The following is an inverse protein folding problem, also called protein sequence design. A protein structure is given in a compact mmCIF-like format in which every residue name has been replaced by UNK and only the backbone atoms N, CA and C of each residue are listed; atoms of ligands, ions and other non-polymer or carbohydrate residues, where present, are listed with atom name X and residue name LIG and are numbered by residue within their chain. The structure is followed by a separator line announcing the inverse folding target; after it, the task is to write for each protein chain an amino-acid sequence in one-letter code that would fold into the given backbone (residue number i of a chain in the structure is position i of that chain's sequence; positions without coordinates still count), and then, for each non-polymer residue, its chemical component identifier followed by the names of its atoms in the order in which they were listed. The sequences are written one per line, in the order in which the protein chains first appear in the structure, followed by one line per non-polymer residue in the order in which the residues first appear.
data_IF_644276203777
#
_entry.id   IF_644276203777
#
_cell.length_a   1.000
_cell.length_b   1.000
_cell.length_c   1.000
_cell.angle_alpha   90.00
_cell.angle_beta   90.00
_cell.angle_gamma   90.00
#
_symmetry.space_group_name_H-M   'P 1'
#
loop_
_entity.id
_entity.type
_entity.pdbx_description
1 polymer ?
#
# COMPACT_ATOMS: atom_id res chain seq x y z
N UNK A 1 18.35 -42.34 -6.11
CA UNK A 1 17.60 -40.85 -6.72
C UNK A 1 15.80 -41.20 -6.58
N UNK A 2 15.44 -41.23 -5.28
CA UNK A 2 14.05 -40.75 -5.38
C UNK A 2 13.38 -40.52 -4.04
N UNK A 3 14.48 -39.26 -3.45
CA UNK A 3 14.26 -38.49 -2.11
C UNK A 3 14.36 -37.41 -2.45
N UNK A 4 14.97 -36.74 -3.53
CA UNK A 4 14.92 -35.71 -4.07
C UNK A 4 13.48 -35.05 -4.58
N UNK A 5 12.59 -35.47 -5.23
CA UNK A 5 10.92 -35.54 -5.48
C UNK A 5 10.01 -34.84 -4.34
N UNK A 6 10.66 -35.98 -3.23
CA UNK A 6 10.00 -35.42 -2.13
C UNK A 6 10.06 -34.11 -1.16
N UNK A 7 11.27 -34.24 -1.49
CA UNK A 7 11.89 -32.37 -0.88
C UNK A 7 11.42 -31.12 -1.32
N UNK A 8 10.82 -31.51 -2.68
CA UNK A 8 10.40 -30.76 -3.64
C UNK A 8 9.02 -30.28 -3.51
N UNK A 9 7.96 -31.04 -3.01
CA UNK A 9 7.03 -31.14 -2.93
C UNK A 9 6.39 -30.65 -1.33
N UNK A 10 7.48 -30.79 -0.65
CA UNK A 10 7.31 -29.89 0.69
C UNK A 10 7.79 -28.55 0.42
N UNK A 11 8.30 -27.98 -0.02
CA UNK A 11 8.90 -26.58 0.24
C UNK A 11 7.77 -25.75 -0.92
N UNK A 12 6.45 -26.40 -2.03
CA UNK A 12 5.74 -25.49 -2.20
C UNK A 12 4.50 -25.35 -1.04
N UNK A 13 4.26 -25.86 -0.38
CA UNK A 13 3.48 -25.63 0.54
C UNK A 13 3.79 -24.18 1.92
N UNK A 14 5.07 -24.02 1.46
CA UNK A 14 5.75 -22.79 2.81
C UNK A 14 5.39 -21.96 2.32
N UNK A 15 5.22 -21.28 0.99
CA UNK A 15 4.77 -20.22 0.24
C UNK A 15 3.46 -19.96 0.07
N UNK A 16 2.00 -20.31 0.79
CA UNK A 16 0.73 -19.97 1.08
C UNK A 16 0.81 -19.02 2.00
N UNK A 17 1.64 -18.04 2.30
CA UNK A 17 1.36 -16.71 2.79
C UNK A 17 -0.46 -16.43 2.03
N UNK A 18 -1.16 -16.13 4.03
CA UNK A 18 -1.92 -15.49 3.85
C UNK A 18 -1.81 -14.32 2.97
N UNK A 19 -1.92 -13.97 1.94
CA UNK A 19 -1.62 -12.56 1.21
C UNK A 19 -2.96 -11.33 1.68
N UNK A 20 -2.41 -10.51 2.09
CA UNK A 20 -3.77 -9.83 2.98
C UNK A 20 -4.34 -9.12 1.28
N UNK A 21 -5.54 -9.83 1.03
CA UNK A 21 -6.32 -8.74 -0.10
C UNK A 21 -7.36 -7.60 0.15
N UNK A 22 -6.84 -6.95 -0.13
CA UNK A 22 -7.27 -5.45 -0.01
C UNK A 22 -8.68 -4.89 -1.07
N UNK A 23 -9.44 -4.82 -0.96
CA UNK A 23 -9.97 -4.63 -2.41
C UNK A 23 -10.96 -3.27 -1.95
N UNK A 24 -11.64 -2.78 -3.24
CA UNK A 24 -12.30 -1.18 -3.30
C UNK A 24 -14.18 -1.68 -2.10
N UNK A 25 -13.92 -0.43 -1.77
CA UNK A 25 -14.75 -1.00 -0.50
C UNK A 25 -14.38 -0.99 1.35
N UNK A 26 -13.17 -1.48 0.99
CA UNK A 26 -12.12 -1.04 1.99
C UNK A 26 -12.05 0.08 3.07
N UNK A 27 -12.22 0.04 4.09
CA UNK A 27 -12.07 1.58 4.74
C UNK A 27 -11.32 1.09 6.15
N UNK A 28 -10.06 2.17 6.50
CA UNK A 28 -9.23 1.91 7.42
C UNK A 28 -8.99 3.30 8.18
N UNK A 29 -9.12 3.00 9.44
CA UNK A 29 -8.80 4.03 10.66
C UNK A 29 -7.08 3.87 10.65
N UNK A 30 -6.78 5.03 10.93
CA UNK A 30 -5.17 5.25 11.45
C UNK A 30 -4.91 5.31 12.85
N UNK A 31 -4.30 5.08 13.90
CA UNK A 31 -4.20 4.37 15.01
C UNK A 31 -3.45 5.21 16.42
N UNK A 32 -2.38 5.79 14.88
CA UNK A 32 -1.10 6.44 14.71
C UNK A 32 -1.21 7.52 14.15
N UNK A 33 0.11 8.88 14.92
CA UNK A 33 0.15 9.76 13.35
C UNK A 33 1.19 9.35 12.32
N UNK A 34 1.08 9.80 11.99
CA UNK A 34 2.04 9.16 10.43
C UNK A 34 2.30 7.57 10.13
N UNK A 35 0.77 7.16 10.60
CA UNK A 35 0.46 5.91 9.87
C UNK A 35 1.33 4.83 8.69
N UNK A 36 1.22 5.89 7.65
CA UNK A 36 1.02 5.99 6.32
C UNK A 36 1.48 7.44 5.50
N UNK A 37 1.57 7.37 4.35
CA UNK A 37 1.96 8.69 3.70
C UNK A 37 0.77 7.95 2.20
N UNK A 38 0.36 9.13 2.33
CA UNK A 38 -0.98 9.32 0.83
C UNK A 38 -0.36 10.00 -0.14
N UNK A 39 -0.18 9.56 -1.82
CA UNK A 39 0.05 10.52 -2.36
C UNK A 39 -0.60 11.33 -3.21
N UNK A 40 -0.46 12.32 -3.85
CA UNK A 40 -0.98 13.05 -4.58
C UNK A 40 -1.67 12.64 -6.05
N UNK A 41 -0.07 12.28 -6.50
CA UNK A 41 -0.35 11.94 -8.11
C UNK A 41 -0.07 10.54 -8.11
N UNK A 42 -1.04 9.66 -8.91
CA UNK A 42 -0.83 8.10 -9.16
C UNK A 42 0.53 8.07 -9.54
N UNK A 43 0.87 8.91 -10.02
CA UNK A 43 2.22 8.66 -11.25
C UNK A 43 3.49 8.38 -10.34
N UNK A 44 3.31 9.04 -8.91
CA UNK A 44 4.83 9.50 -8.10
C UNK A 44 4.60 8.14 -7.20
N UNK A 45 3.56 7.12 -6.70
CA UNK A 45 3.23 5.99 -6.45
C UNK A 45 3.71 5.14 -6.78
N UNK A 46 3.33 4.93 -8.32
CA UNK A 46 3.66 3.90 -9.67
C UNK A 46 5.38 4.32 -9.78
N UNK A 47 6.40 5.56 -9.44
CA UNK A 47 7.51 5.53 -9.73
C UNK A 47 8.06 5.18 -8.53
N UNK A 48 7.71 5.41 -7.56
CA UNK A 48 7.84 4.62 -5.91
C UNK A 48 8.05 3.22 -6.17
N UNK A 49 6.70 2.97 -6.35
CA UNK A 49 6.51 0.93 -6.50
C UNK A 49 7.50 0.94 -7.63
N UNK A 50 7.59 1.02 -8.77
CA UNK A 50 8.86 0.47 -9.01
C UNK A 50 10.32 0.68 -9.24
N UNK A 51 10.71 2.17 -8.40
CA UNK A 51 11.83 1.98 -7.94
C UNK A 51 12.32 0.89 -6.42
N UNK A 52 11.07 0.79 -5.87
CA UNK A 52 11.28 -0.69 -4.72
C UNK A 52 11.73 -2.19 -5.57
N UNK A 53 10.93 -2.39 -6.80
CA UNK A 53 11.07 -3.56 -7.39
C UNK A 53 12.76 -3.17 -8.40
N UNK A 54 12.91 -2.31 -8.29
CA UNK A 54 13.94 -2.65 -10.14
C UNK A 54 15.20 -1.57 -9.41
N UNK A 55 15.19 -0.67 -8.55
CA UNK A 55 16.45 0.32 -7.97
C UNK A 55 17.56 -0.73 -7.72
N UNK A 56 18.52 -0.76 -8.42
CA UNK A 56 20.27 -1.25 -8.06
C UNK A 56 20.98 -0.70 -6.98
N UNK A 57 20.60 0.69 -6.51
CA UNK A 57 21.80 1.12 -6.16
C UNK A 57 20.58 2.47 -5.34
N UNK A 58 21.01 2.82 -3.95
CA UNK A 58 20.57 3.96 -2.92
C UNK A 58 20.57 5.14 -4.49
N UNK A 59 21.16 5.66 -4.89
CA UNK A 59 21.37 7.28 -5.94
C UNK A 59 20.17 6.61 -6.82
N UNK A 60 20.33 5.36 -7.48
CA UNK A 60 18.98 5.07 -8.39
C UNK A 60 17.44 5.12 -7.95
N UNK A 61 17.74 4.61 -6.64
CA UNK A 61 16.49 4.70 -5.91
C UNK A 61 16.14 6.17 -5.97
N UNK A 62 16.87 6.93 -5.33
CA UNK A 62 16.72 8.56 -5.40
C UNK A 62 16.39 9.18 -6.22
N UNK A 63 16.81 8.72 -7.11
CA UNK A 63 16.47 9.50 -8.67
C UNK A 63 15.43 9.36 -9.35
N UNK A 64 14.82 8.52 -8.68
CA UNK A 64 13.70 7.84 -9.74
C UNK A 64 12.05 7.66 -8.19
N UNK A 65 12.76 7.73 -6.98
CA UNK A 65 11.62 7.57 -6.30
C UNK A 65 11.18 8.77 -5.18
N UNK A 66 12.35 9.95 -5.62
CA UNK A 66 12.18 11.29 -4.67
C UNK A 66 10.87 11.96 -5.16
N UNK A 67 10.37 12.41 -4.15
CA UNK A 67 8.96 13.24 -4.50
C UNK A 67 8.65 14.40 -3.80
N UNK A 68 8.12 15.34 -3.89
CA UNK A 68 7.92 16.40 -3.43
C UNK A 68 7.32 16.40 -2.03
N UNK A 69 7.36 16.40 -1.20
CA UNK A 69 6.84 16.81 0.29
C UNK A 69 4.99 17.18 0.08
N UNK A 70 5.90 18.60 -0.53
CA UNK A 70 4.15 18.94 -1.03
C UNK A 70 3.34 17.95 -1.49
N UNK A 71 3.59 17.20 -2.16
CA UNK A 71 3.25 16.16 -2.75
C UNK A 71 2.29 15.46 -2.02
N UNK A 72 2.28 15.28 -1.14
CA UNK A 72 2.40 13.93 0.31
C UNK A 72 1.41 14.86 1.46
N UNK A 73 -0.15 13.64 1.40
CA UNK A 73 -0.50 13.76 2.81
C UNK A 73 -0.42 12.43 3.87
N UNK A 74 0.36 13.34 4.84
CA UNK A 74 0.73 12.12 5.88
C UNK A 74 -0.74 11.94 6.69
N UNK A 75 -0.97 10.70 6.80
CA UNK A 75 -1.91 10.53 7.21
C UNK A 75 -1.94 10.55 9.47
N UNK A 76 -3.21 11.07 9.67
CA UNK A 76 -3.32 11.46 11.22
C UNK A 76 -4.00 10.59 12.33
N UNK A 77 -4.21 10.63 13.66
CA UNK A 77 -4.41 9.47 14.01
C UNK A 77 -5.77 9.95 14.10
N UNK A 78 -6.84 8.91 14.45
CA UNK A 78 -8.62 9.38 13.59
C UNK A 78 -8.80 9.38 12.57
N UNK A 79 -8.07 9.66 11.76
CA UNK A 79 -8.40 9.77 9.68
C UNK A 79 -8.45 8.54 9.64
N UNK A 80 -9.82 8.42 8.76
CA UNK A 80 -10.36 7.18 7.93
C UNK A 80 -9.93 7.57 6.76
N UNK A 81 -9.91 6.60 6.01
CA UNK A 81 -9.71 6.44 4.50
C UNK A 81 -10.72 5.35 3.47
N UNK A 82 -10.80 5.59 2.50
CA UNK A 82 -11.65 4.38 2.17
C UNK A 82 -10.69 4.24 0.59
N UNK A 83 -10.84 2.68 0.16
CA UNK A 83 -10.21 2.33 -1.06
C UNK A 83 -11.50 2.34 -2.08
N UNK A 84 -11.20 3.21 -3.06
CA UNK A 84 -12.34 3.10 -3.98
C UNK A 84 -11.65 2.86 -5.33
N UNK A 85 -10.80 2.42 -5.43
CA UNK A 85 -10.19 1.89 -7.16
C UNK A 85 -8.64 1.45 -7.08
N UNK A 86 -8.69 -0.13 -7.45
CA UNK A 86 -7.85 -0.73 -8.23
C UNK A 86 -6.82 -0.37 -9.10
N UNK A 87 -5.21 -0.14 -9.09
CA UNK A 87 -4.74 -0.29 -10.00
C UNK A 87 -2.97 -1.04 -9.84
N UNK A 88 -2.91 -1.25 -11.37
CA UNK A 88 -1.46 -2.34 -11.34
C UNK A 88 -1.75 -3.39 -10.56
N UNK A 89 -3.16 -4.08 -11.29
CA UNK A 89 -3.38 -5.61 -10.38
C UNK A 89 -3.08 -5.43 -9.23
N UNK A 90 -3.46 -4.64 -8.08
CA UNK A 90 -3.53 -4.67 -6.77
C UNK A 90 -2.06 -4.13 -6.03
N UNK A 91 -1.39 -3.34 -6.81
CA UNK A 91 -0.30 -2.72 -6.17
C UNK A 91 -0.78 -1.65 -5.59
N UNK A 92 -1.20 -0.67 -6.46
CA UNK A 92 -1.68 0.53 -5.86
C UNK A 92 -2.94 0.93 -5.78
N UNK A 93 -3.49 1.65 -4.68
CA UNK A 93 -5.03 2.06 -4.72
C UNK A 93 -5.46 3.86 -4.68
N UNK A 94 -6.39 3.90 -5.18
CA UNK A 94 -7.19 4.80 -4.52
C UNK A 94 -7.87 5.19 -3.30
N UNK A 95 -7.32 6.11 -2.57
CA UNK A 95 -8.44 6.10 -1.55
C UNK A 95 -8.96 7.56 -1.82
N UNK A 96 -10.13 7.88 -0.91
CA UNK A 96 -10.93 8.91 -0.12
C UNK A 96 -10.51 9.09 1.02
N UNK A 97 -10.11 10.11 1.79
CA UNK A 97 -10.28 10.51 2.91
C UNK A 97 -11.52 10.81 3.04
N UNK A 98 -12.33 10.37 4.38
CA UNK A 98 -13.71 11.37 5.33
C UNK A 98 -13.41 12.41 5.75
N UNK A 99 -12.24 12.88 6.48
CA UNK A 99 -11.86 13.70 6.83
C UNK A 99 -11.93 15.28 6.40
N UNK A 100 -13.08 16.03 6.83
CA UNK A 100 -13.17 17.42 6.39
C UNK A 100 -12.28 18.36 5.89
N UNK A 101 -11.05 18.14 6.46
CA UNK A 101 -10.09 18.61 6.60
C UNK A 101 -8.96 18.77 5.15
N UNK A 102 -9.39 17.48 4.38
CA UNK A 102 -8.76 17.34 3.32
C UNK A 102 -9.44 18.43 2.09
N UNK A 103 -9.48 19.52 1.28
CA UNK A 103 -9.84 20.00 0.24
C UNK A 103 -9.52 18.51 -1.42
N UNK A 104 -9.31 17.55 -0.72
CA UNK A 104 -8.61 16.80 -2.09
C UNK A 104 -9.73 15.44 -2.03
N UNK A 105 -9.96 15.22 -3.16
CA UNK A 105 -11.24 14.22 -3.06
C UNK A 105 -10.43 12.77 -2.99
N UNK A 106 -9.05 12.64 -3.71
CA UNK A 106 -9.07 11.48 -4.29
C UNK A 106 -7.22 11.25 -4.12
N UNK A 107 -6.88 10.28 -3.06
CA UNK A 107 -5.17 10.11 -2.98
C UNK A 107 -4.89 8.75 -3.61
N UNK A 108 -3.59 8.39 -3.77
CA UNK A 108 -3.17 7.23 -4.05
C UNK A 108 -2.69 6.49 -2.90
N UNK A 109 -2.28 5.20 -2.64
CA UNK A 109 -1.13 4.48 -1.66
C UNK A 109 -0.89 3.12 -2.10
N UNK A 110 0.46 2.32 -2.01
CA UNK A 110 0.69 1.57 -2.15
C UNK A 110 0.17 0.02 -1.13
N UNK A 111 -0.37 -1.13 -1.69
CA UNK A 111 -0.16 -2.02 -0.77
C UNK A 111 0.05 -2.33 0.15
N UNK A 112 1.67 -2.19 0.00
CA UNK A 112 2.88 -2.93 0.80
C UNK A 112 2.60 -1.81 2.35
N UNK A 113 1.96 -0.50 1.95
CA UNK A 113 1.85 0.42 2.70
C UNK A 113 0.58 0.19 3.90
N UNK A 114 -0.40 -0.41 3.18
CA UNK A 114 -1.54 -0.49 3.78
C UNK A 114 -1.55 -2.10 4.55
N UNK A 115 -0.08 -2.64 4.75
CA UNK A 115 0.56 -3.97 5.69
C UNK A 115 0.70 -2.77 6.88
N UNK A 116 -0.01 -2.19 7.47
CA UNK A 116 0.98 -1.40 8.46
C UNK A 116 -0.08 -1.84 9.73
N UNK A 117 0.73 -2.01 11.07
CA UNK A 117 0.13 -2.39 12.59
C UNK A 117 -1.10 -0.89 13.25
N UNK A 118 -0.07 0.12 12.59
CA UNK A 118 -1.27 1.16 13.12
C UNK A 118 -2.30 1.21 12.00
N UNK A 119 -3.03 0.22 11.11
CA UNK A 119 -3.99 0.67 10.30
C UNK A 119 -4.98 -0.42 10.78
N UNK A 120 -6.31 0.13 11.16
CA UNK A 120 -7.07 -0.76 11.37
C UNK A 120 -8.40 -0.97 10.55
N UNK A 121 -8.57 -2.01 9.88
CA UNK A 121 -9.91 -2.29 8.98
C UNK A 121 -11.04 -2.01 9.65
N UNK A 122 -11.76 -0.76 8.96
CA UNK A 122 -13.21 -1.37 9.76
C UNK A 122 -14.28 -0.99 8.77
N UNK A 123 -14.61 -2.79 9.34
CA UNK A 123 -15.91 -3.78 9.24
C UNK A 123 -16.89 -2.77 8.94
N UNK A 124 -17.44 -2.09 7.82
CA UNK A 124 -19.00 -1.74 8.48
C UNK A 124 -19.73 -2.91 8.31
N UNK A 125 -20.28 -3.75 8.98
CA UNK A 125 -21.27 -4.32 9.26
C UNK A 125 -22.26 -3.25 9.06
N UNK A 126 -23.30 -3.88 7.66
CA UNK A 126 -24.28 -2.99 7.18
C UNK A 126 -25.66 -4.02 7.99
#
# INVERSE_FOLDING_TARGET
MKYFIALALTASNLLLSDEKVFQEGDTFEARKFEAITLYFYRADATRLDTARDFAFSLNDFIDYAAIDQRDLYKIRRGDTFKITESFKNGDIFQVNLDSKKSKREKYFVLSEDLDNRFLTRINKES
#
